data_IF_840643782504
#
_entry.id   IF_840643782504
#
_cell.length_a   1.000
_cell.length_b   1.000
_cell.length_c   1.000
_cell.angle_alpha   90.00
_cell.angle_beta   90.00
_cell.angle_gamma   90.00
#
_symmetry.space_group_name_H-M   'P 1'
#
loop_
_entity.id
_entity.type
_entity.pdbx_description
1 polymer ?
#
# COMPACT_ATOMS: atom_id res chain seq x y z
N UNK A 1 15.31 -1.14 -17.90
CA UNK A 1 15.90 -1.13 -16.37
C UNK A 1 14.79 -1.03 -15.75
N UNK A 2 14.71 -1.74 -14.42
CA UNK A 2 13.34 -1.91 -13.49
C UNK A 2 14.17 -1.38 -11.99
N UNK A 3 13.59 0.19 -11.65
CA UNK A 3 14.05 0.77 -10.14
C UNK A 3 14.25 0.08 -9.32
N UNK A 4 15.19 -0.19 -8.43
CA UNK A 4 15.30 -0.94 -7.43
C UNK A 4 15.17 -0.22 -6.44
N UNK A 5 14.83 -1.11 -5.09
CA UNK A 5 14.02 -0.55 -4.17
C UNK A 5 14.79 0.90 -3.38
N UNK A 6 16.13 0.59 -3.67
CA UNK A 6 17.08 1.90 -2.84
C UNK A 6 16.25 3.00 -3.44
N UNK A 7 15.87 3.75 -4.82
CA UNK A 7 15.36 4.41 -5.55
C UNK A 7 14.41 4.47 -5.23
N UNK A 8 13.22 4.17 -4.78
CA UNK A 8 11.93 3.80 -3.91
C UNK A 8 12.27 4.76 -2.75
N UNK A 9 13.09 4.21 -1.82
CA UNK A 9 13.91 4.87 -0.50
C UNK A 9 13.82 5.95 -0.78
N UNK A 10 14.86 6.50 -1.60
CA UNK A 10 15.40 7.92 -1.88
C UNK A 10 13.87 9.01 -2.13
N UNK A 11 13.31 8.44 -3.23
CA UNK A 11 12.15 9.02 -3.52
C UNK A 11 11.22 9.22 -2.46
N UNK A 12 10.83 7.80 -1.37
CA UNK A 12 9.94 8.60 0.24
C UNK A 12 10.62 9.11 0.84
N UNK A 13 11.75 9.71 1.22
CA UNK A 13 12.77 10.19 1.56
C UNK A 13 12.37 11.62 0.97
N UNK A 14 12.61 11.97 -0.08
CA UNK A 14 12.02 13.61 -0.39
C UNK A 14 11.11 14.02 -0.78
N UNK A 15 9.72 12.79 -0.91
CA UNK A 15 8.09 13.43 -1.04
C UNK A 15 7.97 13.64 0.44
N UNK A 16 8.67 13.17 1.52
CA UNK A 16 8.56 13.35 2.90
C UNK A 16 9.19 14.53 3.83
N UNK A 17 10.18 15.23 2.86
CA UNK A 17 11.07 15.61 3.82
C UNK A 17 10.65 16.82 4.42
N UNK A 18 9.66 17.51 3.94
CA UNK A 18 8.90 18.25 4.84
C UNK A 18 7.16 18.39 5.75
N UNK A 19 7.09 17.40 6.23
CA UNK A 19 5.93 16.22 6.38
C UNK A 19 5.92 16.59 7.75
N UNK A 20 5.23 17.09 8.14
CA UNK A 20 4.71 17.53 9.97
C UNK A 20 4.15 17.03 10.66
N UNK A 21 4.40 16.81 11.55
CA UNK A 21 3.12 15.64 12.36
C UNK A 21 2.09 16.59 12.54
N UNK A 22 0.82 15.72 12.65
CA UNK A 22 -0.59 16.68 13.23
C UNK A 22 -0.93 16.03 14.63
N UNK A 23 -1.07 16.42 15.86
CA UNK A 23 -1.21 15.97 17.20
C UNK A 23 -0.56 14.62 16.75
N UNK A 24 -1.20 13.57 17.79
CA UNK A 24 -0.53 11.94 17.69
C UNK A 24 -0.39 11.10 16.24
N UNK A 25 -0.27 11.94 15.27
CA UNK A 25 0.13 11.31 14.25
C UNK A 25 1.51 11.03 13.97
N UNK A 26 2.18 11.09 14.57
CA UNK A 26 3.83 11.39 13.65
C UNK A 26 4.26 10.05 13.22
N UNK A 27 3.85 8.89 13.57
CA UNK A 27 3.77 7.72 13.54
C UNK A 27 3.27 7.85 11.47
N UNK A 28 2.63 8.33 11.60
CA UNK A 28 2.03 8.40 10.10
C UNK A 28 3.32 8.46 8.66
N UNK A 29 3.70 9.50 9.30
CA UNK A 29 5.33 9.92 8.20
C UNK A 29 5.74 8.84 8.07
N UNK A 30 6.65 7.72 9.11
CA UNK A 30 7.35 6.39 9.17
C UNK A 30 6.09 5.91 8.00
N UNK A 31 4.85 5.40 8.76
CA UNK A 31 4.55 4.62 7.92
C UNK A 31 4.39 4.63 6.38
N UNK A 32 4.01 6.10 6.28
CA UNK A 32 3.66 6.63 4.70
C UNK A 32 4.94 6.07 4.07
N UNK A 33 6.45 6.31 4.54
CA UNK A 33 7.70 6.20 3.90
C UNK A 33 7.94 5.06 3.29
N UNK A 34 7.66 3.55 4.42
CA UNK A 34 7.13 2.11 4.37
C UNK A 34 6.11 1.69 3.47
N UNK A 35 5.03 2.62 3.17
CA UNK A 35 3.95 2.51 2.24
C UNK A 35 4.44 2.93 0.80
N UNK A 36 4.89 3.84 0.66
CA UNK A 36 5.86 4.24 -0.39
C UNK A 36 6.69 3.39 -1.17
N UNK A 37 7.59 2.99 -0.12
CA UNK A 37 8.13 2.03 -0.94
C UNK A 37 7.79 0.36 -1.04
N UNK A 38 7.21 0.21 -0.48
CA UNK A 38 6.44 -1.07 -0.43
C UNK A 38 5.55 -0.88 -1.82
N UNK A 39 4.40 0.08 -1.94
CA UNK A 39 4.10 -0.23 -3.53
C UNK A 39 4.40 -0.22 -4.81
N UNK A 40 5.81 1.10 -4.41
CA UNK A 40 6.82 1.14 -5.50
C UNK A 40 7.10 0.18 -6.35
N UNK A 41 8.16 -0.86 -5.30
CA UNK A 41 8.43 -2.23 -5.16
C UNK A 41 7.26 -3.78 -5.87
N UNK A 42 6.14 -3.11 -5.57
CA UNK A 42 5.16 -4.46 -5.52
C UNK A 42 4.61 -4.00 -7.77
N UNK A 43 4.16 -2.57 -7.35
CA UNK A 43 4.09 -2.09 -8.85
C UNK A 43 5.05 -2.56 -10.03
N UNK A 44 6.56 -1.83 -9.44
CA UNK A 44 7.72 -2.63 -10.04
C UNK A 44 7.85 -4.04 -10.58
N UNK A 45 7.35 -5.09 -9.54
CA UNK A 45 6.52 -6.22 -10.27
C UNK A 45 6.05 -6.62 -10.93
N UNK A 46 5.14 -5.83 -11.20
CA UNK A 46 3.79 -5.97 -12.49
C UNK A 46 2.74 -6.37 -11.18
N UNK A 47 1.25 -6.54 -12.10
CA UNK A 47 0.40 -7.14 -11.47
C UNK A 47 0.35 -8.22 -11.72
N UNK A 48 0.28 -8.88 -10.57
CA UNK A 48 -0.04 -10.42 -10.50
C UNK A 48 -1.05 -10.87 -11.05
N UNK A 49 -1.37 -12.12 -11.75
CA UNK A 49 -2.22 -12.90 -12.48
C UNK A 49 -3.63 -12.71 -12.03
N UNK A 50 -3.50 -12.97 -10.71
CA UNK A 50 -4.62 -13.02 -9.97
C UNK A 50 -4.86 -11.87 -9.28
N UNK A 51 -5.64 -11.03 -8.53
CA UNK A 51 -5.94 -10.08 -7.63
C UNK A 51 -6.94 -10.91 -6.65
N UNK A 52 -6.12 -11.25 -4.90
CA UNK A 52 -7.00 -11.80 -3.88
C UNK A 52 -8.27 -10.60 -4.07
N UNK A 53 -9.33 -11.47 -3.75
CA UNK A 53 -10.55 -10.77 -3.77
C UNK A 53 -10.98 -9.73 -1.91
N UNK A 54 -10.58 -8.89 -2.00
CA UNK A 54 -10.77 -7.49 -0.96
C UNK A 54 -12.05 -8.06 -0.36
N UNK A 55 -12.31 -7.86 1.22
CA UNK A 55 -13.19 -7.96 1.94
C UNK A 55 -14.52 -7.35 1.29
N UNK A 56 -15.51 -7.70 0.96
CA UNK A 56 -16.61 -7.48 0.53
C UNK A 56 -16.66 -6.43 -0.89
N UNK A 57 -15.55 -7.23 -1.98
CA UNK A 57 -15.22 -6.57 -3.23
C UNK A 57 -16.23 -7.40 -4.06
N UNK A 58 -16.58 -6.83 -5.36
CA UNK A 58 -17.30 -7.59 -6.31
C UNK A 58 -16.49 -8.97 -6.98
N UNK A 59 -14.72 -9.07 -6.41
CA UNK A 59 -14.24 -10.56 -6.99
C UNK A 59 -14.47 -11.48 -5.32
N UNK A 60 -14.75 -10.80 -4.63
CA UNK A 60 -15.51 -11.67 -3.23
C UNK A 60 -16.35 -12.88 -3.88
N UNK A 61 -16.05 -14.31 -3.40
CA UNK A 61 -17.10 -15.53 -3.51
C UNK A 61 -18.41 -14.64 -2.74
N UNK A 62 -19.33 -15.33 -3.84
CA UNK A 62 -20.58 -14.67 -3.02
C UNK A 62 -21.07 -15.18 -2.08
N UNK A 63 -20.70 -14.70 -0.43
CA UNK A 63 -21.47 -15.00 0.89
C UNK A 63 -22.44 -14.06 0.87
N UNK A 64 -23.77 -14.76 0.27
CA UNK A 64 -24.90 -14.44 0.04
C UNK A 64 -25.56 -15.65 0.66
N UNK A 65 -25.29 -16.76 1.21
CA UNK A 65 -26.28 -17.31 2.22
C UNK A 65 -26.21 -16.87 3.38
N UNK A 66 -27.28 -16.14 4.09
CA UNK A 66 -27.57 -15.55 5.41
C UNK A 66 -26.98 -16.35 6.18
N UNK A 67 -26.13 -16.10 7.28
CA UNK A 67 -25.88 -17.03 8.61
C UNK A 67 -26.69 -15.83 9.48
N UNK A 68 -28.25 -15.51 9.48
CA UNK A 68 -28.82 -15.07 10.59
C UNK A 68 -30.27 -16.07 10.96
N UNK A 69 -29.91 -16.84 11.53
CA UNK A 69 -30.95 -17.28 12.28
C UNK A 69 -31.77 -16.50 13.46
#
# INVERSE_FOLDING_TARGET
CRPEPAVFQAAAKAALADAMPSGDNQFKIELAQRIIVRALTSAAAGTPQRIPALPASAFAPISGASHHA
#
